data_IF_817847173750
#
_entry.id   IF_817847173750
#
_cell.length_a   1.000
_cell.length_b   1.000
_cell.length_c   1.000
_cell.angle_alpha   90.00
_cell.angle_beta   90.00
_cell.angle_gamma   90.00
#
_symmetry.space_group_name_H-M   'P 1'
#
loop_
_entity.id
_entity.type
_entity.pdbx_description
1 polymer ?
#
# COMPACT_ATOMS: atom_id res chain seq x y z
N UNK A 1 3.62 17.79 -19.68
CA UNK A 1 3.63 17.14 -18.75
C UNK A 1 4.81 16.21 -18.89
N UNK A 2 5.86 15.71 -18.59
CA UNK A 2 6.71 14.79 -19.09
C UNK A 2 6.22 13.47 -18.32
N UNK A 3 6.85 12.23 -19.25
CA UNK A 3 6.67 11.16 -18.23
C UNK A 3 7.27 10.95 -16.68
N UNK A 4 6.35 10.10 -15.88
CA UNK A 4 6.69 9.50 -14.86
C UNK A 4 7.47 8.47 -14.60
N UNK A 5 7.97 8.36 -13.93
CA UNK A 5 9.02 6.79 -13.00
C UNK A 5 8.41 6.26 -12.29
N UNK A 6 8.48 4.77 -12.80
CA UNK A 6 7.48 3.59 -12.17
C UNK A 6 7.08 3.62 -10.76
N UNK A 7 8.21 3.53 -9.96
CA UNK A 7 7.62 4.01 -8.83
C UNK A 7 6.79 5.04 -8.48
N UNK A 8 6.94 6.27 -9.01
CA UNK A 8 5.77 7.67 -9.10
C UNK A 8 4.44 7.41 -9.22
N UNK A 9 4.79 6.46 -10.73
CA UNK A 9 2.85 5.80 -11.32
C UNK A 9 2.51 5.04 -9.53
N UNK A 10 3.28 3.90 -9.59
CA UNK A 10 2.57 2.72 -8.91
C UNK A 10 2.50 3.73 -7.44
N UNK A 11 2.65 4.81 -7.38
CA UNK A 11 2.31 5.22 -5.76
C UNK A 11 1.01 5.64 -5.91
N UNK A 12 0.79 7.02 -6.92
CA UNK A 12 -0.41 7.37 -7.71
C UNK A 12 -1.18 6.60 -7.42
N UNK A 13 -0.93 4.93 -8.44
CA UNK A 13 -1.99 4.06 -8.42
C UNK A 13 -2.76 3.78 -7.14
N UNK A 14 -1.86 3.68 -5.77
CA UNK A 14 -2.21 3.13 -4.98
C UNK A 14 -3.42 4.24 -4.06
N UNK A 15 -3.23 5.70 -3.85
CA UNK A 15 -3.76 6.51 -3.90
C UNK A 15 -4.94 7.32 -5.07
N UNK A 16 -5.41 6.60 -5.68
CA UNK A 16 -5.86 8.03 -6.43
C UNK A 16 -7.03 6.85 -7.22
N UNK A 17 -8.07 7.34 -7.56
CA UNK A 17 -9.34 7.28 -8.48
C UNK A 17 -9.00 7.43 -9.83
N UNK A 18 -8.93 5.80 -10.42
CA UNK A 18 -7.88 5.96 -11.88
C UNK A 18 -9.85 5.20 -12.69
N UNK A 19 -9.62 5.69 -13.30
CA UNK A 19 -10.85 5.31 -14.62
C UNK A 19 -9.98 4.87 -16.01
N UNK A 20 -10.71 3.73 -16.61
CA UNK A 20 -9.70 3.13 -17.50
C UNK A 20 -11.08 3.97 -19.02
N UNK A 21 -10.30 4.58 -19.78
CA UNK A 21 -11.43 4.58 -20.85
C UNK A 21 -10.71 3.79 -22.52
N UNK A 22 -10.62 2.93 -22.92
CA UNK A 22 -10.71 2.03 -23.96
C UNK A 22 -11.25 2.97 -25.24
N UNK A 23 -9.93 3.63 -25.93
CA UNK A 23 -10.12 4.38 -27.05
C UNK A 23 -9.87 3.32 -28.52
N UNK A 24 -10.60 3.53 -29.43
CA UNK A 24 -11.23 2.85 -30.73
C UNK A 24 -9.36 3.65 -31.68
N UNK A 25 -9.25 3.07 -32.90
CA UNK A 25 -7.65 3.69 -33.90
C UNK A 25 -8.06 5.30 -33.81
N UNK A 26 -9.24 6.17 -34.12
CA UNK A 26 -9.66 7.38 -33.97
C UNK A 26 -9.55 7.92 -33.07
N UNK A 27 -9.13 7.78 -31.80
CA UNK A 27 -9.10 8.18 -30.17
C UNK A 27 -11.13 8.43 -29.72
N UNK A 28 -11.93 7.30 -30.53
CA UNK A 28 -13.27 7.25 -29.65
C UNK A 28 -12.94 6.83 -28.40
N UNK A 29 -14.13 6.90 -27.58
CA UNK A 29 -14.02 6.17 -26.11
C UNK A 29 -15.28 5.25 -26.79
N UNK A 30 -14.89 4.02 -26.28
CA UNK A 30 -15.51 2.31 -26.60
C UNK A 30 -15.81 1.86 -25.02
N UNK A 31 -14.80 1.84 -24.22
CA UNK A 31 -15.33 1.60 -22.96
C UNK A 31 -14.92 2.46 -21.80
N UNK A 32 -15.44 2.34 -20.74
CA UNK A 32 -15.02 3.01 -19.84
C UNK A 32 -14.81 1.87 -18.36
N UNK A 33 -14.14 1.56 -18.27
CA UNK A 33 -14.01 0.33 -16.72
C UNK A 33 -14.28 1.48 -14.97
N UNK A 34 -14.67 0.66 -14.35
CA UNK A 34 -15.07 1.30 -13.23
C UNK A 34 -13.73 0.89 -12.24
N UNK A 35 -13.37 2.57 -11.78
CA UNK A 35 -11.88 2.07 -10.52
C UNK A 35 -11.88 1.25 -9.77
N UNK A 36 -11.39 -0.17 -9.96
CA UNK A 36 -11.42 -1.32 -9.26
C UNK A 36 -10.34 -1.69 -8.51
N UNK A 37 -9.19 -0.84 -8.64
CA UNK A 37 -7.71 -0.53 -7.50
C UNK A 37 -7.98 0.01 -6.76
N UNK A 38 -8.76 0.81 -6.06
CA UNK A 38 -8.88 1.84 -5.00
C UNK A 38 -9.62 0.51 -3.97
N UNK A 39 -8.39 1.03 -2.46
CA UNK A 39 -9.34 0.43 -1.59
C UNK A 39 -10.34 1.43 -0.84
N UNK A 40 -11.92 0.62 -0.83
CA UNK A 40 -12.98 1.45 -0.57
C UNK A 40 -13.86 0.36 0.16
N UNK A 41 -14.59 1.06 1.02
CA UNK A 41 -15.99 0.25 1.94
C UNK A 41 -15.27 -0.23 2.79
N UNK A 42 -15.89 -1.53 2.87
CA UNK A 42 -15.51 -2.56 3.69
C UNK A 42 -14.28 -2.97 3.93
N UNK A 43 -13.52 -3.20 2.25
CA UNK A 43 -11.96 -3.62 2.41
C UNK A 43 -11.35 -2.69 3.80
N UNK A 44 -11.36 -1.52 2.89
CA UNK A 44 -10.57 -0.15 3.64
C UNK A 44 -11.02 -0.39 5.40
N UNK A 45 -12.19 -0.68 5.48
CA UNK A 45 -12.37 -0.59 7.07
C UNK A 45 -11.99 -1.67 7.63
N UNK A 46 -11.99 -3.37 7.06
CA UNK A 46 -11.18 -4.09 7.76
C UNK A 46 -9.54 -4.34 7.85
N UNK A 47 -9.19 -3.15 6.90
CA UNK A 47 -7.26 -2.84 6.86
C UNK A 47 -7.29 -1.98 7.70
N UNK A 48 -8.48 -0.90 8.14
CA UNK A 48 -7.86 0.03 9.58
C UNK A 48 -8.38 -0.06 10.86
N UNK A 49 -8.97 -1.66 10.54
CA UNK A 49 -9.24 -2.34 12.02
C UNK A 49 -8.60 -3.32 12.63
N UNK A 50 -7.87 -3.81 11.55
CA UNK A 50 -6.28 -4.61 11.71
C UNK A 50 -5.31 -3.94 11.98
N UNK A 51 -4.87 -2.48 11.38
CA UNK A 51 -3.90 -1.95 11.36
C UNK A 51 -3.49 -0.62 12.72
N UNK A 52 -5.19 -0.23 12.50
CA UNK A 52 -5.00 0.67 13.44
C UNK A 52 -4.65 2.43 13.37
N UNK A 53 -3.62 2.18 12.52
CA UNK A 53 -2.52 3.02 12.41
C UNK A 53 -1.60 3.05 11.16
N UNK A 54 -0.30 4.20 10.58
CA UNK A 54 0.01 3.80 10.22
C UNK A 54 0.99 2.40 10.30
N UNK A 55 1.56 1.64 9.81
CA UNK A 55 2.23 0.33 10.09
C UNK A 55 3.64 0.45 10.32
N UNK A 56 4.23 1.64 9.94
CA UNK A 56 5.92 1.97 10.00
C UNK A 56 5.89 2.76 10.87
N UNK A 57 5.09 4.81 10.80
CA UNK A 57 5.16 4.83 12.42
C UNK A 57 4.50 5.21 12.81
N UNK A 58 2.87 4.85 12.82
CA UNK A 58 2.08 4.81 13.60
C UNK A 58 0.87 6.16 13.67
N UNK A 59 1.65 7.20 12.56
CA UNK A 59 0.38 8.39 11.68
C UNK A 59 -0.87 7.61 12.27
N UNK A 60 -2.09 8.52 12.60
CA UNK A 60 -3.49 8.21 12.51
C UNK A 60 -3.80 7.28 11.58
N UNK A 61 -4.91 6.51 11.52
CA UNK A 61 -5.41 6.23 10.22
C UNK A 61 -6.32 7.43 9.34
N UNK A 62 -6.39 8.20 9.63
CA UNK A 62 -6.98 9.38 8.94
C UNK A 62 -6.08 10.23 8.07
N UNK A 63 -5.00 9.94 8.60
CA UNK A 63 -3.74 10.64 7.46
C UNK A 63 -2.98 9.21 6.86
N UNK A 64 -3.79 8.28 6.70
CA UNK A 64 -3.04 6.88 6.24
C UNK A 64 -3.88 6.64 5.06
N UNK A 65 -3.03 5.60 3.82
CA UNK A 65 -4.11 5.21 2.87
C UNK A 65 -3.70 3.62 2.74
N UNK A 66 -4.26 3.34 2.12
CA UNK A 66 -4.29 1.59 1.73
C UNK A 66 -3.26 1.34 0.62
N UNK A 67 -2.34 0.58 0.85
CA UNK A 67 -1.11 0.36 0.03
C UNK A 67 -1.08 -1.30 -0.26
N UNK A 68 -1.07 -1.37 -2.23
CA UNK A 68 -1.21 -2.73 -2.13
C UNK A 68 0.37 -3.10 -1.93
N UNK A 69 0.31 -4.15 -1.42
CA UNK A 69 1.52 -5.22 -0.95
C UNK A 69 2.12 -5.49 -2.38
N UNK A 70 1.97 -6.23 -2.83
CA UNK A 70 1.57 -6.88 -4.15
C UNK A 70 0.95 -5.79 -5.04
N UNK A 71 1.93 -5.00 -6.00
CA UNK A 71 1.53 -3.74 -6.55
C UNK A 71 0.74 -4.13 -7.28
N UNK A 72 -0.43 -3.10 -7.41
CA UNK A 72 -1.56 -3.27 -8.56
C UNK A 72 -1.14 -3.47 -9.94
N UNK A 73 -0.20 -2.34 -10.59
CA UNK A 73 0.80 -3.18 -11.76
C UNK A 73 1.40 -4.33 -11.64
N UNK A 74 1.39 -5.03 -10.78
CA UNK A 74 2.27 -6.39 -10.64
C UNK A 74 1.18 -7.60 -10.24
N UNK A 75 -0.25 -7.33 -10.83
CA UNK A 75 -1.15 -7.95 -10.40
C UNK A 75 -1.84 -8.37 -9.23
N UNK A 76 -1.54 -7.82 -8.17
CA UNK A 76 -1.81 -7.94 -7.10
C UNK A 76 -3.24 -7.20 -6.52
N UNK A 77 -3.97 -7.91 -5.84
CA UNK A 77 -5.42 -7.58 -5.35
C UNK A 77 -5.29 -6.28 -4.62
N UNK A 78 -6.97 -6.30 -4.59
CA UNK A 78 -7.50 -5.00 -3.83
C UNK A 78 -8.25 -5.69 -2.61
N UNK A 79 -7.46 -6.50 -1.57
CA UNK A 79 -8.01 -7.34 -0.96
C UNK A 79 -7.41 -6.98 1.23
N UNK A 80 -8.11 -7.57 1.99
CA UNK A 80 -7.27 -7.63 2.96
C UNK A 80 -6.36 -8.15 3.07
N UNK A 81 -5.78 -8.84 2.75
CA UNK A 81 -4.38 -9.52 2.27
C UNK A 81 -3.26 -9.00 1.07
N UNK A 82 -3.62 -7.90 0.88
CA UNK A 82 -2.75 -6.90 -0.22
C UNK A 82 -2.91 -5.94 0.11
N UNK A 83 -3.27 -5.56 1.17
CA UNK A 83 -3.15 -4.25 1.66
C UNK A 83 -2.96 -3.78 2.83
N UNK A 84 -2.61 -2.85 3.37
CA UNK A 84 -2.02 -2.37 4.46
C UNK A 84 -1.86 -0.41 4.69
N UNK A 85 -1.95 -0.15 5.96
CA UNK A 85 -1.73 1.47 5.85
C UNK A 85 -0.75 2.11 5.90
N UNK A 86 -0.63 3.35 5.00
CA UNK A 86 0.98 4.04 5.24
C UNK A 86 0.22 5.10 5.27
N UNK A 87 0.78 5.87 6.34
CA UNK A 87 1.09 7.75 5.95
C UNK A 87 1.49 8.17 4.60
N UNK A 88 1.44 9.30 3.81
CA UNK A 88 1.92 9.28 2.91
C UNK A 88 3.35 9.59 2.91
N UNK A 89 4.13 9.71 4.15
CA UNK A 89 5.77 9.86 3.86
C UNK A 89 6.34 8.38 3.99
N UNK A 90 5.40 7.73 4.71
CA UNK A 90 5.84 6.19 4.66
C UNK A 90 5.69 5.45 3.35
N UNK A 91 4.55 5.53 2.94
CA UNK A 91 3.86 5.35 1.39
C UNK A 91 5.02 5.61 0.34
N UNK A 92 5.76 7.06 0.75
CA UNK A 92 6.75 6.91 -0.34
C UNK A 92 8.17 6.74 -0.02
N UNK A 93 8.65 6.13 1.30
CA UNK A 93 9.86 5.45 1.58
C UNK A 93 9.70 4.07 1.21
N UNK A 94 8.23 3.55 1.46
CA UNK A 94 8.20 2.16 0.35
C UNK A 94 8.25 2.05 -0.88
N UNK A 95 7.66 3.07 -1.84
CA UNK A 95 7.78 3.53 -2.94
C UNK A 95 9.28 3.76 -3.84
N UNK A 96 10.24 4.22 -2.77
CA UNK A 96 11.36 5.21 -3.33
C UNK A 96 12.41 4.56 -2.90
N UNK A 97 12.16 4.11 -1.54
CA UNK A 97 13.61 3.67 -0.80
C UNK A 97 13.64 1.39 -1.08
N UNK A 98 14.57 1.10 -0.71
CA UNK A 98 14.43 -0.39 0.07
C UNK A 98 13.81 -1.12 0.81
N UNK A 99 12.89 -0.35 1.43
CA UNK A 99 11.73 -0.72 2.36
C UNK A 99 10.72 -1.75 1.57
N UNK A 100 10.37 -3.14 2.55
CA UNK A 100 9.85 -3.71 1.75
C UNK A 100 8.92 -4.24 3.01
N UNK A 101 7.62 -4.69 2.37
CA UNK A 101 6.06 -5.15 3.36
C UNK A 101 6.08 -6.38 2.52
N UNK A 102 5.45 -7.63 3.84
CA UNK A 102 5.05 -9.14 3.59
C UNK A 102 3.64 -8.72 4.30
N UNK A 103 2.85 -9.91 3.79
CA UNK A 103 1.95 -10.24 4.79
C UNK A 103 2.27 -11.48 5.04
N UNK A 104 2.27 -11.53 6.65
CA UNK A 104 2.53 -12.46 7.59
C UNK A 104 1.57 -13.56 7.61
N UNK A 105 2.49 -15.15 8.60
CA UNK A 105 1.08 -16.13 8.46
C UNK A 105 0.16 -15.81 9.26
N UNK A 106 0.48 -14.86 10.24
CA UNK A 106 -0.51 -14.99 11.31
C UNK A 106 -1.70 -12.89 10.66
N UNK A 107 -1.34 -12.98 9.29
CA UNK A 107 -2.23 -12.03 8.85
C UNK A 107 -2.20 -11.10 8.89
N UNK A 108 -1.00 -10.36 9.56
CA UNK A 108 -0.77 -9.08 9.96
C UNK A 108 0.53 -8.76 8.70
N UNK A 109 0.58 -7.61 8.44
CA UNK A 109 1.60 -7.26 7.17
C UNK A 109 2.90 -7.19 8.40
N UNK A 110 3.76 -7.17 7.63
CA UNK A 110 5.18 -7.01 8.47
C UNK A 110 6.14 -5.91 7.57
N UNK A 111 6.98 -4.69 8.11
CA UNK A 111 8.46 -4.76 7.35
C UNK A 111 9.44 -4.69 7.67
N UNK A 112 10.56 -4.93 6.07
CA UNK A 112 11.65 -5.29 6.21
C UNK A 112 12.11 -4.26 5.91
N UNK A 113 13.15 -3.72 7.14
CA UNK A 113 13.98 -3.21 6.83
C UNK A 113 14.72 -2.78 5.68
N UNK A 114 15.17 -1.68 5.23
CA UNK A 114 17.10 -1.97 3.85
C UNK A 114 18.04 -2.55 4.68
N UNK A 115 19.12 -2.64 4.38
CA UNK A 115 19.96 -3.31 4.61
C UNK A 115 21.17 -2.02 5.44
N UNK A 116 21.25 -1.00 5.14
CA UNK A 116 21.65 0.61 5.87
C UNK A 116 20.84 0.50 7.12
N UNK A 117 19.89 0.38 7.28
CA UNK A 117 18.83 0.51 8.85
C UNK A 117 19.19 -0.71 9.41
N UNK A 118 19.00 -1.99 8.97
CA UNK A 118 19.25 -3.40 9.55
C UNK A 118 20.44 -4.17 8.81
N UNK A 119 21.50 -4.63 8.75
CA UNK A 119 21.93 -5.22 8.15
C UNK A 119 21.13 -6.83 8.22
N UNK A 120 20.58 -7.00 8.83
CA UNK A 120 19.99 -8.25 8.70
C UNK A 120 19.05 -8.55 8.11
N UNK A 121 18.43 -7.01 7.78
CA UNK A 121 16.78 -6.78 7.22
C UNK A 121 16.20 -8.06 8.04
N UNK A 122 15.67 -8.21 9.42
CA UNK A 122 15.47 -8.02 10.34
C UNK A 122 13.79 -7.96 10.28
N UNK A 123 12.86 -9.12 10.07
CA UNK A 123 11.43 -8.34 9.54
C UNK A 123 10.78 -7.39 11.16
N UNK A 124 10.55 -6.57 10.84
CA UNK A 124 9.35 -6.03 12.13
C UNK A 124 7.92 -5.80 12.19
N UNK A 125 7.35 -6.11 13.42
CA UNK A 125 5.86 -6.29 13.36
C UNK A 125 5.62 -4.71 13.08
N UNK A 126 3.58 -4.82 12.62
CA UNK A 126 3.48 -3.64 12.41
C UNK A 126 2.97 -2.66 13.54
N UNK A 127 3.13 -1.41 13.30
CA UNK A 127 3.76 -0.49 14.93
C UNK A 127 2.47 -1.20 16.25
N UNK A 128 1.26 -1.04 15.61
CA UNK A 128 0.45 -1.62 16.77
C UNK A 128 0.59 -2.81 17.10
N UNK A 129 1.01 -3.66 16.73
CA UNK A 129 2.00 -4.82 17.43
C UNK A 129 3.09 -4.50 18.12
N UNK A 130 3.74 -3.79 17.93
CA UNK A 130 5.09 -3.86 18.63
C UNK A 130 4.93 -3.38 20.13
N UNK A 131 3.64 -2.75 20.35
CA UNK A 131 3.19 -2.50 21.92
C UNK A 131 2.82 -3.41 22.57
N UNK A 132 2.23 -4.44 21.68
CA UNK A 132 1.62 -5.56 22.02
C UNK A 132 2.79 -6.69 22.75
N UNK A 133 3.61 -7.01 22.09
CA UNK A 133 4.91 -7.38 22.37
C UNK A 133 5.72 -6.69 23.82
N UNK A 134 5.93 -5.45 23.80
CA UNK A 134 6.21 -4.62 25.04
C UNK A 134 5.60 -5.30 26.60
N UNK A 135 4.40 -5.76 26.30
CA UNK A 135 3.32 -6.01 27.16
C UNK A 135 3.25 -7.12 28.00
N UNK A 136 3.79 -7.65 27.03
CA UNK A 136 3.83 -9.41 27.13
C UNK A 136 5.32 -9.91 28.73
#
# INVERSE_FOLDING_TARGET
MGPITEATAAMLACDSTISFITLDGQQVPIDMSPPKRLFSGLVRKAIIVRDECCIKCGAPAGWSDCHHIVYWSNGGTTTVGNGCLLCRTCHRAVHYTEWEIEMGSDGHPWLIPPADVDPRRRPLPAYNRRTMTLAA
#
